data_IF_264787972946
#
_entry.id   IF_264787972946
#
_cell.length_a   1.000
_cell.length_b   1.000
_cell.length_c   1.000
_cell.angle_alpha   90.00
_cell.angle_beta   90.00
_cell.angle_gamma   90.00
#
_symmetry.space_group_name_H-M   'P 1'
#
loop_
_entity.id
_entity.type
_entity.pdbx_description
1 polymer ?
#
# COMPACT_ATOMS: atom_id res chain seq x y z
N UNK A 1 -24.46 -5.66 32.12
CA UNK A 1 -24.36 -4.09 32.24
C UNK A 1 -23.03 -3.26 31.50
N UNK A 2 -22.66 -3.75 30.61
CA UNK A 2 -21.51 -3.45 30.27
C UNK A 2 -21.57 -3.34 28.33
N UNK A 3 -22.64 -3.18 27.79
CA UNK A 3 -22.69 -3.50 26.26
C UNK A 3 -23.46 -2.29 25.78
N UNK A 4 -24.29 -1.39 26.52
CA UNK A 4 -25.30 -0.27 26.37
C UNK A 4 -24.43 1.10 26.50
N UNK A 5 -23.01 0.68 27.03
CA UNK A 5 -21.88 2.55 26.98
C UNK A 5 -21.52 2.50 25.88
N UNK A 6 -21.64 1.65 25.12
CA UNK A 6 -20.66 2.16 23.70
C UNK A 6 -21.15 3.03 22.63
N UNK A 7 -22.66 2.49 23.06
CA UNK A 7 -23.46 3.75 22.39
C UNK A 7 -23.98 4.99 22.34
N UNK A 8 -23.90 5.35 23.70
CA UNK A 8 -23.84 6.84 23.65
C UNK A 8 -22.38 7.05 23.47
N UNK A 9 -21.61 6.83 23.64
CA UNK A 9 -19.96 7.26 23.17
C UNK A 9 -19.99 7.87 21.87
N UNK A 10 -20.96 7.04 21.17
CA UNK A 10 -20.72 7.54 19.33
C UNK A 10 -21.93 8.95 19.00
N UNK A 11 -22.69 9.19 19.80
CA UNK A 11 -23.39 10.01 19.84
C UNK A 11 -23.05 11.59 20.68
N UNK A 12 -21.80 11.06 21.45
CA UNK A 12 -21.22 12.27 21.89
C UNK A 12 -20.07 12.91 21.05
N UNK A 13 -19.58 11.66 20.31
CA UNK A 13 -18.73 12.36 19.43
C UNK A 13 -19.15 13.09 18.11
N UNK A 14 -20.73 13.40 17.48
CA UNK A 14 -20.74 13.25 16.56
C UNK A 14 -21.86 14.79 16.75
N UNK A 15 -21.26 15.18 18.02
CA UNK A 15 -21.66 17.05 18.08
C UNK A 15 -20.79 17.64 18.29
N UNK A 16 -19.52 17.24 18.10
CA UNK A 16 -17.89 18.20 18.27
C UNK A 16 -17.97 18.31 16.68
N UNK A 17 -17.79 17.65 16.06
CA UNK A 17 -18.03 17.91 14.47
C UNK A 17 -18.75 18.57 13.63
N UNK A 18 -19.42 19.75 14.39
CA UNK A 18 -19.92 20.92 14.05
C UNK A 18 -19.44 22.51 14.33
N UNK A 19 -18.17 22.41 14.68
CA UNK A 19 -17.84 23.89 15.17
C UNK A 19 -16.27 23.93 15.05
N UNK A 20 -15.49 23.34 14.05
CA UNK A 20 -14.49 23.13 13.89
C UNK A 20 -14.15 23.77 12.30
N UNK A 21 -15.03 24.32 11.46
CA UNK A 21 -13.72 24.82 10.67
C UNK A 21 -12.40 25.78 11.30
N UNK A 22 -11.42 24.46 11.77
CA UNK A 22 -10.53 25.11 11.92
C UNK A 22 -9.69 24.91 10.66
N UNK A 23 -9.74 26.08 9.56
CA UNK A 23 -9.31 26.21 8.99
C UNK A 23 -7.35 25.70 9.05
N UNK A 24 -7.11 24.68 8.05
CA UNK A 24 -5.89 24.54 8.63
C UNK A 24 -5.10 25.95 7.10
N UNK A 25 -5.06 26.86 7.83
CA UNK A 25 -3.91 27.40 7.21
C UNK A 25 -2.83 27.12 7.30
N UNK A 26 -2.09 27.26 6.41
CA UNK A 26 -0.34 27.53 6.66
C UNK A 26 -0.13 28.14 7.33
N UNK A 27 0.39 27.83 8.67
CA UNK A 27 0.80 28.41 9.55
C UNK A 27 1.69 29.68 9.38
N UNK A 28 2.48 29.87 8.17
CA UNK A 28 3.00 30.87 7.49
C UNK A 28 2.59 31.79 6.53
N UNK A 29 1.19 32.14 5.87
CA UNK A 29 1.05 32.86 4.65
C UNK A 29 -0.50 33.81 5.46
N UNK A 30 -0.62 33.59 6.52
CA UNK A 30 -1.83 34.32 7.61
C UNK A 30 -0.90 35.91 7.40
N UNK A 31 -0.28 36.60 6.78
CA UNK A 31 0.02 38.23 6.83
C UNK A 31 0.83 38.64 5.83
N UNK A 32 0.32 38.17 4.64
CA UNK A 32 1.07 39.56 3.36
C UNK A 32 0.07 40.03 2.44
N UNK A 33 -0.95 40.59 2.88
CA UNK A 33 -1.63 41.30 1.75
C UNK A 33 -0.67 43.01 1.66
N UNK A 34 0.07 43.00 0.59
CA UNK A 34 1.01 43.81 0.46
C UNK A 34 1.88 43.57 -0.87
N UNK A 35 2.09 44.74 -1.58
CA UNK A 35 3.82 44.72 -2.38
C UNK A 35 4.98 44.31 -1.09
N UNK A 36 5.60 43.18 -2.36
CA UNK A 36 6.53 42.77 -1.24
C UNK A 36 7.40 42.35 -2.25
N UNK A 37 9.04 42.37 -1.68
CA UNK A 37 10.11 42.74 -2.63
C UNK A 37 10.75 41.35 -2.69
N UNK A 38 11.18 40.53 -3.19
CA UNK A 38 12.22 39.54 -3.33
C UNK A 38 13.79 40.21 -4.20
N UNK A 39 14.37 40.03 -2.64
CA UNK A 39 15.87 40.35 -3.43
C UNK A 39 17.07 39.00 -2.92
N UNK A 40 17.88 38.98 -3.76
CA UNK A 40 18.87 37.95 -3.31
C UNK A 40 20.20 38.25 -4.39
N UNK A 41 20.79 36.60 -4.37
CA UNK A 41 21.93 36.73 -4.94
C UNK A 41 21.56 35.17 -5.77
N UNK A 42 22.19 35.05 -6.92
CA UNK A 42 22.51 33.32 -7.77
C UNK A 42 23.84 33.36 -7.77
N UNK A 43 24.47 32.07 -7.21
CA UNK A 43 25.95 32.09 -6.62
C UNK A 43 25.58 30.28 -7.71
N UNK A 44 27.17 30.44 -8.67
CA UNK A 44 27.73 29.44 -9.18
C UNK A 44 28.58 28.37 -8.26
N UNK A 45 27.76 27.11 -7.29
CA UNK A 45 28.67 26.82 -6.54
C UNK A 45 29.96 26.03 -7.25
N UNK A 46 29.57 25.34 -8.56
CA UNK A 46 30.99 24.95 -9.29
C UNK A 46 32.15 25.75 -9.18
N UNK A 47 31.76 27.27 -9.68
CA UNK A 47 32.51 28.17 -10.30
C UNK A 47 32.57 29.20 -10.13
N UNK A 48 32.58 29.93 -8.43
CA UNK A 48 31.78 30.96 -7.43
C UNK A 48 32.57 32.01 -8.32
N UNK A 49 34.03 32.21 -8.82
CA UNK A 49 34.57 32.97 -9.66
C UNK A 49 34.12 33.54 -10.88
N UNK A 50 33.05 32.91 -11.85
CA UNK A 50 33.15 32.80 -13.01
C UNK A 50 31.95 34.01 -12.95
N UNK A 51 31.45 35.16 -13.68
CA UNK A 51 31.08 36.05 -13.83
C UNK A 51 29.95 35.15 -15.36
N UNK A 52 28.56 34.81 -15.02
CA UNK A 52 27.86 34.20 -15.67
C UNK A 52 27.02 35.05 -15.56
N UNK A 53 25.81 35.47 -16.48
CA UNK A 53 24.12 36.02 -16.97
C UNK A 53 23.52 35.30 -16.54
N UNK A 54 22.63 35.60 -16.03
CA UNK A 54 21.37 34.81 -15.32
C UNK A 54 20.43 35.71 -16.15
N UNK A 55 19.36 34.43 -16.48
CA UNK A 55 17.89 35.33 -16.25
C UNK A 55 17.10 34.43 -15.28
N UNK A 56 16.61 35.51 -14.29
CA UNK A 56 15.91 34.52 -13.35
C UNK A 56 14.46 35.24 -13.91
N UNK A 57 13.49 34.15 -13.60
CA UNK A 57 12.42 34.33 -13.38
C UNK A 57 11.20 34.57 -12.57
N UNK A 58 10.45 35.26 -12.34
CA UNK A 58 9.95 34.85 -11.01
C UNK A 58 8.03 34.59 -11.82
N UNK A 59 7.64 33.53 -11.06
CA UNK A 59 6.68 32.79 -12.01
C UNK A 59 5.20 32.61 -11.05
N UNK A 60 4.16 32.16 -11.74
CA UNK A 60 2.86 31.76 -10.68
C UNK A 60 2.33 30.86 -11.30
N UNK A 61 1.75 30.01 -10.82
CA UNK A 61 0.67 29.07 -11.22
C UNK A 61 -0.32 29.04 -10.20
N UNK A 62 -1.62 28.67 -10.94
CA UNK A 62 -3.05 28.62 -10.24
C UNK A 62 -3.20 27.27 -9.53
N UNK A 63 -3.62 26.82 -8.52
CA UNK A 63 -3.35 25.66 -7.65
C UNK A 63 -4.39 24.47 -8.47
N UNK A 64 -3.73 23.82 -9.48
CA UNK A 64 -4.58 22.70 -10.12
C UNK A 64 -4.46 22.98 -11.68
N UNK A 65 -4.10 24.06 -12.53
CA UNK A 65 -3.36 24.56 -13.67
C UNK A 65 -2.43 24.30 -14.02
N UNK A 66 -2.04 23.65 -15.26
CA UNK A 66 -0.33 23.45 -15.81
C UNK A 66 -0.24 24.57 -16.56
N UNK A 67 -0.87 26.25 -16.29
CA UNK A 67 -0.63 26.76 -17.11
C UNK A 67 0.40 27.85 -16.06
N UNK A 68 1.17 28.08 -16.53
CA UNK A 68 2.46 28.76 -16.15
C UNK A 68 2.76 30.48 -16.38
N UNK A 69 2.44 31.19 -15.51
CA UNK A 69 2.22 32.72 -15.78
C UNK A 69 3.98 33.60 -15.30
N UNK A 70 4.46 34.15 -16.64
CA UNK A 70 5.26 35.18 -16.35
C UNK A 70 4.86 36.17 -15.79
N UNK A 71 5.50 36.28 -14.94
CA UNK A 71 5.03 37.92 -13.40
C UNK A 71 6.33 38.78 -13.87
N UNK A 72 7.45 38.93 -14.06
CA UNK A 72 8.90 39.13 -14.38
C UNK A 72 9.88 38.66 -14.45
N UNK A 73 10.85 38.89 -15.96
CA UNK A 73 12.05 38.62 -15.77
C UNK A 73 13.47 39.48 -15.89
N UNK A 74 14.29 39.24 -15.32
CA UNK A 74 14.97 40.17 -14.94
C UNK A 74 16.49 39.27 -14.94
N UNK A 75 17.41 39.82 -15.97
CA UNK A 75 18.93 39.52 -16.46
C UNK A 75 19.86 39.94 -15.61
N UNK A 76 20.74 38.88 -14.39
CA UNK A 76 21.59 39.58 -13.76
C UNK A 76 22.74 38.79 -13.78
N UNK A 77 23.86 38.91 -13.60
CA UNK A 77 24.98 38.44 -13.11
C UNK A 77 25.55 37.73 -11.77
N UNK A 78 24.50 38.30 -10.72
CA UNK A 78 24.96 37.81 -9.42
C UNK A 78 23.38 38.36 -8.42
N UNK A 79 23.34 39.55 -8.48
CA UNK A 79 22.44 40.11 -7.66
C UNK A 79 20.34 40.53 -8.33
N UNK A 80 19.73 39.89 -7.77
CA UNK A 80 18.41 40.05 -8.56
C UNK A 80 17.78 40.81 -7.44
N UNK A 81 16.56 41.27 -8.18
CA UNK A 81 15.89 42.72 -7.19
C UNK A 81 14.33 42.54 -7.92
N UNK A 82 13.61 42.27 -7.25
CA UNK A 82 11.80 42.17 -7.78
C UNK A 82 10.87 43.00 -6.72
N UNK A 83 10.91 44.49 -7.09
CA UNK A 83 10.54 45.61 -6.43
C UNK A 83 9.18 45.68 -6.23
N UNK A 84 8.13 45.44 -6.63
CA UNK A 84 6.96 45.20 -6.37
C UNK A 84 5.87 44.07 -6.47
N UNK A 85 5.83 42.82 -6.24
CA UNK A 85 5.55 41.77 -6.24
C UNK A 85 4.15 41.59 -5.05
N UNK A 86 3.38 41.38 -6.28
CA UNK A 86 1.63 41.27 -5.57
C UNK A 86 1.25 39.76 -5.30
N UNK A 87 1.27 39.20 -4.22
CA UNK A 87 0.95 37.60 -4.00
C UNK A 87 -0.91 37.78 -3.96
N UNK A 88 -1.11 36.52 -4.06
CA UNK A 88 -2.66 36.33 -4.30
C UNK A 88 -2.34 35.01 -3.87
N UNK A 89 -3.30 34.42 -2.06
CA UNK A 89 -3.34 33.51 -2.17
C UNK A 89 -3.92 32.31 -2.93
N UNK A 90 -4.57 32.50 -4.10
CA UNK A 90 -4.99 31.94 -5.39
C UNK A 90 -4.04 30.70 -5.96
N UNK A 91 -2.45 31.67 -5.85
CA UNK A 91 -1.05 31.48 -7.10
C UNK A 91 -0.28 31.16 -6.19
N UNK A 92 0.44 29.93 -6.21
CA UNK A 92 2.00 29.90 -6.22
C UNK A 92 2.93 30.13 -6.98
N UNK A 93 3.61 31.06 -6.20
CA UNK A 93 4.45 31.47 -6.73
C UNK A 93 5.77 30.99 -6.80
N UNK A 94 7.00 31.10 -7.30
CA UNK A 94 8.07 30.38 -7.49
C UNK A 94 9.20 30.97 -8.76
N UNK A 95 10.09 31.44 -8.19
CA UNK A 95 11.94 31.42 -8.89
C UNK A 95 12.19 30.67 -10.18
N UNK A 96 12.64 30.78 -11.00
CA UNK A 96 12.86 30.04 -11.70
C UNK A 96 14.44 30.33 -12.19
N UNK A 97 15.63 29.71 -12.24
CA UNK A 97 17.19 30.08 -12.65
C UNK A 97 17.27 28.97 -13.53
N UNK A 98 17.48 28.71 -14.76
CA UNK A 98 18.03 27.97 -15.62
C UNK A 98 19.39 27.80 -15.69
N UNK A 99 20.09 27.02 -15.40
CA UNK A 99 21.77 26.82 -15.69
C UNK A 99 21.90 25.76 -16.44
N UNK A 100 22.49 25.78 -17.59
CA UNK A 100 23.32 24.32 -18.68
C UNK A 100 22.31 23.77 -19.15
N UNK A 101 20.58 23.93 -19.09
CA UNK A 101 19.50 22.93 -19.30
C UNK A 101 19.26 22.82 -18.12
N UNK A 102 19.62 23.05 -16.44
CA UNK A 102 19.02 22.76 -15.47
C UNK A 102 18.28 23.73 -14.85
N UNK A 103 16.80 23.88 -14.94
CA UNK A 103 16.07 24.45 -14.26
C UNK A 103 16.29 24.24 -12.67
N UNK A 104 16.69 25.42 -11.64
CA UNK A 104 16.62 25.55 -10.25
C UNK A 104 15.28 26.22 -10.35
N UNK A 105 14.53 25.29 -9.36
CA UNK A 105 13.17 25.90 -8.79
C UNK A 105 12.95 26.66 -7.73
N UNK A 106 12.69 27.55 -6.73
CA UNK A 106 12.74 27.67 -5.49
C UNK A 106 11.41 28.44 -5.11
N UNK A 107 10.51 28.17 -4.32
CA UNK A 107 9.07 28.35 -4.30
C UNK A 107 9.45 29.26 -3.48
N UNK A 108 8.28 30.49 -3.34
CA UNK A 108 8.26 31.69 -2.63
C UNK A 108 7.71 31.24 -1.09
N UNK A 109 7.00 30.27 -1.02
CA UNK A 109 6.80 30.09 0.56
C UNK A 109 7.70 29.11 1.27
N UNK A 110 8.67 28.87 0.59
CA UNK A 110 9.81 28.03 1.19
C UNK A 110 11.00 28.86 1.72
N UNK A 111 10.39 30.32 1.06
CA UNK A 111 11.48 31.74 1.60
C UNK A 111 11.42 32.09 2.84
N UNK A 112 12.23 31.70 3.73
CA UNK A 112 12.25 32.27 4.97
C UNK A 112 12.86 34.15 5.18
N UNK A 113 13.67 34.43 3.89
CA UNK A 113 13.99 35.55 4.31
C UNK A 113 14.14 36.02 2.54
N UNK A 114 12.50 37.18 2.39
CA UNK A 114 12.69 37.32 0.95
C UNK A 114 13.32 38.50 0.64
N UNK A 115 14.38 38.98 0.92
CA UNK A 115 15.06 40.02 0.61
C UNK A 115 16.76 39.76 0.51
N UNK A 116 16.72 38.40 1.65
CA UNK A 116 18.03 37.62 0.83
C UNK A 116 18.29 35.92 1.11
N UNK A 117 17.83 36.37 -0.40
CA UNK A 117 17.57 34.99 -1.07
C UNK A 117 18.90 34.15 -1.65
N UNK A 118 18.96 32.92 -1.25
CA UNK A 118 20.54 32.69 -2.04
C UNK A 118 20.56 31.43 -2.69
N UNK A 119 20.59 31.67 -4.37
CA UNK A 119 20.29 30.55 -4.88
C UNK A 119 21.71 29.86 -5.34
N UNK A 120 21.89 28.34 -5.51
CA UNK A 120 22.70 28.36 -5.93
C UNK A 120 22.86 27.16 -7.10
N UNK A 121 23.36 27.32 -7.94
CA UNK A 121 23.17 27.01 -9.19
C UNK A 121 24.75 26.11 -9.27
N UNK A 122 24.72 24.97 -10.59
CA UNK A 122 26.37 23.93 -10.74
C UNK A 122 26.14 23.72 -12.09
N UNK A 123 27.43 23.82 -12.60
CA UNK A 123 27.96 23.28 -13.71
C UNK A 123 27.43 22.00 -13.91
N UNK A 124 27.14 21.38 -15.40
CA UNK A 124 26.33 20.83 -15.70
C UNK A 124 27.81 19.46 -15.87
N UNK A 125 27.85 18.10 -15.76
CA UNK A 125 28.09 17.33 -16.09
C UNK A 125 27.86 16.40 -16.75
N UNK A 126 28.13 15.67 -17.94
CA UNK A 126 27.21 14.37 -18.39
C UNK A 126 27.51 12.57 -18.04
N UNK A 127 28.26 12.87 -17.21
CA UNK A 127 28.98 11.15 -16.60
C UNK A 127 29.00 11.03 -14.93
N UNK A 128 27.80 10.38 -14.86
CA UNK A 128 27.90 10.04 -12.99
C UNK A 128 28.76 9.25 -12.47
N UNK A 129 29.87 9.75 -12.63
CA UNK A 129 31.31 9.26 -12.19
C UNK A 129 31.18 9.37 -10.76
N UNK A 130 31.30 10.19 -9.81
CA UNK A 130 30.45 11.11 -8.73
C UNK A 130 29.73 10.70 -8.07
N UNK A 131 28.90 9.70 -8.58
CA UNK A 131 27.70 9.40 -7.75
C UNK A 131 28.15 8.15 -7.22
N UNK A 132 27.43 7.77 -5.49
CA UNK A 132 28.01 6.74 -5.12
C UNK A 132 26.34 6.37 -4.50
N UNK A 133 26.26 4.97 -4.27
CA UNK A 133 25.19 4.30 -3.41
C UNK A 133 25.84 4.46 -2.58
N UNK A 134 24.76 5.14 -1.33
CA UNK A 134 24.83 4.99 0.64
C UNK A 134 24.20 3.67 0.84
N UNK A 135 22.83 3.64 0.47
CA UNK A 135 22.11 2.66 0.86
C UNK A 135 21.50 1.73 0.10
N UNK A 136 21.11 1.16 -0.59
CA UNK A 136 20.46 0.44 -1.03
C UNK A 136 19.52 -0.79 -0.55
N UNK A 137 18.24 -0.47 -0.10
CA UNK A 137 17.31 -1.20 0.59
C UNK A 137 15.89 -1.35 -0.35
N UNK A 138 15.89 -3.26 0.12
CA UNK A 138 14.33 -3.49 -0.52
C UNK A 138 13.86 -4.33 0.65
N UNK A 139 12.26 -4.04 0.73
CA UNK A 139 11.68 -4.56 1.81
C UNK A 139 10.07 -5.40 1.11
N UNK A 140 10.15 -6.36 1.63
CA UNK A 140 8.64 -7.04 0.77
C UNK A 140 7.93 -6.99 2.33
N UNK A 141 6.88 -6.66 2.45
CA UNK A 141 6.15 -6.24 4.07
C UNK A 141 5.39 -7.39 3.58
N UNK A 142 5.14 -7.69 4.92
CA UNK A 142 3.85 -8.50 5.37
C UNK A 142 2.64 -8.84 4.25
N UNK A 143 2.39 -9.73 3.80
CA UNK A 143 0.80 -9.45 3.17
C UNK A 143 -0.48 -9.41 3.66
N UNK A 144 -1.00 -8.61 3.95
CA UNK A 144 -2.63 -8.66 4.27
C UNK A 144 -3.35 -10.19 3.79
N UNK A 145 -4.25 -10.40 4.65
CA UNK A 145 -5.27 -11.53 4.56
C UNK A 145 -5.87 -11.29 2.99
N UNK A 146 -6.22 -9.45 3.01
CA UNK A 146 -7.25 -9.53 2.16
C UNK A 146 -6.82 -8.74 0.50
N UNK A 147 -5.21 -9.16 0.85
CA UNK A 147 -4.34 -8.19 -0.13
C UNK A 147 -4.27 -9.40 -1.46
N UNK A 148 -4.49 -9.46 -3.02
CA UNK A 148 -4.28 -9.74 -3.91
C UNK A 148 -2.77 -9.78 -4.87
N UNK A 149 -2.30 -8.61 -4.16
CA UNK A 149 -0.69 -8.42 -4.68
C UNK A 149 0.20 -8.60 -3.43
N UNK A 150 1.50 -8.55 -4.08
CA UNK A 150 2.64 -8.56 -2.91
C UNK A 150 3.53 -7.41 -3.65
N UNK A 151 3.17 -6.22 -2.44
CA UNK A 151 3.60 -4.91 -2.19
C UNK A 151 5.26 -5.60 -2.28
N UNK A 152 6.09 -4.25 -3.21
CA UNK A 152 7.79 -4.08 -2.89
C UNK A 152 7.35 -3.10 -2.43
N UNK A 153 8.51 -2.37 -1.22
CA UNK A 153 9.08 -0.92 -1.01
C UNK A 153 10.52 -1.25 -1.16
N UNK A 154 11.28 0.13 -1.78
CA UNK A 154 12.66 0.18 -1.83
C UNK A 154 12.94 1.64 -1.95
N UNK A 155 14.06 1.99 -1.48
CA UNK A 155 14.98 3.01 -0.42
C UNK A 155 16.44 2.87 -1.52
N UNK A 156 16.76 4.00 -2.18
CA UNK A 156 18.14 4.39 -2.55
C UNK A 156 18.70 5.63 -1.83
N UNK A 157 19.48 5.39 -1.10
CA UNK A 157 20.14 6.84 -0.91
C UNK A 157 21.43 6.78 -1.72
N UNK A 158 21.88 7.72 -1.99
CA UNK A 158 22.94 8.42 -3.38
C UNK A 158 23.68 8.94 -2.67
N UNK A 159 25.05 9.76 -3.25
CA UNK A 159 25.47 10.88 -2.93
C UNK A 159 26.20 11.53 -3.93
N UNK A 160 26.03 12.85 -4.43
CA UNK A 160 27.01 13.29 -5.70
C UNK A 160 28.05 13.79 -5.21
N UNK A 161 29.26 13.58 -5.11
CA UNK A 161 30.16 14.15 -4.44
C UNK A 161 31.14 14.84 -5.12
N UNK A 162 30.64 14.85 -6.38
CA UNK A 162 31.22 16.09 -6.95
C UNK A 162 30.52 17.72 -6.79
N UNK A 163 31.24 18.84 -7.31
CA UNK A 163 30.83 20.16 -6.85
C UNK A 163 30.14 20.39 -8.40
N UNK A 164 29.44 19.76 -9.15
CA UNK A 164 28.90 19.65 -10.10
C UNK A 164 27.71 19.24 -10.16
N UNK A 165 26.52 19.11 -11.41
CA UNK A 165 25.25 19.10 -11.62
C UNK A 165 25.09 17.17 -12.07
N UNK A 166 25.40 16.47 -12.12
CA UNK A 166 25.01 15.44 -12.87
C UNK A 166 23.51 15.55 -14.00
N UNK A 167 23.83 15.58 -15.20
CA UNK A 167 22.53 15.50 -16.13
C UNK A 167 22.82 14.92 -17.43
N UNK A 168 22.11 13.95 -17.40
CA UNK A 168 22.56 13.10 -18.61
C UNK A 168 21.95 13.67 -19.78
N UNK A 169 22.61 13.69 -21.13
CA UNK A 169 22.18 14.14 -22.51
C UNK A 169 21.20 12.87 -22.93
N UNK A 170 20.28 13.24 -23.37
CA UNK A 170 19.01 12.23 -23.55
C UNK A 170 18.80 12.58 -25.04
N UNK A 171 19.57 13.13 -25.82
CA UNK A 171 19.85 13.66 -27.16
C UNK A 171 21.16 13.14 -27.79
N UNK A 172 22.08 12.77 -27.39
CA UNK A 172 23.01 11.87 -27.50
C UNK A 172 22.64 10.09 -27.69
N UNK A 173 22.26 10.02 -29.16
CA UNK A 173 22.44 8.71 -29.50
C UNK A 173 23.60 7.97 -28.59
N UNK A 174 24.62 7.73 -28.35
CA UNK A 174 25.51 6.94 -27.44
C UNK A 174 25.09 6.99 -25.98
N UNK A 175 24.16 8.09 -25.38
CA UNK A 175 24.01 7.92 -23.92
C UNK A 175 23.11 5.80 -23.86
N UNK A 176 24.13 5.54 -23.43
CA UNK A 176 23.60 3.94 -23.07
C UNK A 176 23.54 4.37 -21.52
N UNK A 177 22.55 2.98 -21.81
CA UNK A 177 22.07 2.63 -19.87
C UNK A 177 22.98 2.67 -18.67
N UNK A 178 23.92 3.28 -19.12
CA UNK A 178 25.11 3.32 -17.62
C UNK A 178 25.40 5.17 -17.94
N UNK A 179 24.64 5.57 -18.43
CA UNK A 179 24.84 7.16 -18.48
C UNK A 179 23.55 7.78 -17.66
N UNK A 180 22.60 7.02 -17.59
CA UNK A 180 21.17 7.29 -17.25
C UNK A 180 21.56 6.56 -15.39
N UNK A 181 20.74 7.22 -14.66
CA UNK A 181 20.16 6.68 -13.15
C UNK A 181 19.68 5.25 -13.03
N UNK A 182 20.13 4.26 -13.68
CA UNK A 182 18.89 3.28 -13.90
C UNK A 182 18.85 2.24 -12.26
N UNK A 183 18.13 1.30 -11.93
CA UNK A 183 17.71 0.48 -11.12
C UNK A 183 16.75 -0.34 -11.23
N UNK A 184 17.17 -1.43 -10.70
CA UNK A 184 16.52 -2.80 -11.55
C UNK A 184 15.65 -3.51 -10.55
N UNK A 185 14.62 -4.04 -11.15
CA UNK A 185 13.39 -4.59 -10.57
C UNK A 185 13.48 -6.19 -11.36
N UNK A 186 12.61 -6.78 -10.48
CA UNK A 186 11.97 -8.48 -11.05
C UNK A 186 11.32 -8.01 -12.16
N UNK A 187 11.74 -9.21 -13.23
CA UNK A 187 10.60 -9.01 -14.69
C UNK A 187 8.97 -9.17 -13.69
N UNK A 188 8.00 -8.53 -14.93
CA UNK A 188 6.28 -8.65 -14.40
C UNK A 188 5.81 -7.97 -13.10
N UNK A 189 6.37 -6.72 -13.23
CA UNK A 189 6.42 -5.75 -12.10
C UNK A 189 5.22 -4.80 -12.16
N UNK A 190 4.16 -4.51 -11.70
CA UNK A 190 2.92 -3.99 -12.20
C UNK A 190 2.83 -2.61 -10.70
N UNK A 191 2.21 -1.63 -11.39
CA UNK A 191 1.81 -0.29 -10.19
C UNK A 191 3.19 0.30 -9.72
N UNK A 192 4.10 0.48 -10.41
CA UNK A 192 5.41 1.46 -10.40
C UNK A 192 5.06 2.68 -9.96
N UNK A 193 5.59 3.46 -8.48
CA UNK A 193 5.87 4.39 -8.16
C UNK A 193 6.68 4.74 -7.72
N UNK A 194 7.61 5.91 -7.89
CA UNK A 194 8.74 6.36 -8.08
C UNK A 194 8.82 7.80 -7.21
N UNK A 195 9.05 7.90 -6.20
CA UNK A 195 8.95 9.24 -5.79
C UNK A 195 10.75 9.63 -5.04
N UNK A 196 11.58 11.10 -5.87
CA UNK A 196 12.56 11.29 -4.91
C UNK A 196 12.64 12.60 -4.49
N UNK A 197 13.56 13.62 -4.01
CA UNK A 197 13.82 14.55 -3.54
C UNK A 197 14.92 15.45 -4.38
N UNK A 198 15.11 14.54 -5.98
CA UNK A 198 15.73 15.34 -7.38
C UNK A 198 15.15 16.18 -7.36
N UNK A 199 15.29 17.51 -8.16
CA UNK A 199 14.55 17.84 -9.10
C UNK A 199 14.50 17.46 -10.06
N UNK A 200 13.35 18.26 -10.85
CA UNK A 200 12.23 17.60 -11.97
C UNK A 200 12.69 16.72 -12.95
N UNK A 201 12.20 16.07 -13.39
CA UNK A 201 13.14 14.89 -14.16
C UNK A 201 11.79 13.81 -14.39
N UNK A 202 11.72 13.08 -15.41
CA UNK A 202 10.97 11.91 -16.02
C UNK A 202 11.59 10.69 -15.49
N UNK A 203 10.08 9.79 -14.68
CA UNK A 203 10.44 8.64 -14.45
C UNK A 203 10.33 8.12 -15.64
N UNK A 204 11.32 6.61 -16.14
CA UNK A 204 11.18 5.88 -17.06
C UNK A 204 11.45 4.50 -17.01
N UNK A 205 10.09 3.65 -17.37
CA UNK A 205 10.25 2.37 -16.70
C UNK A 205 10.27 1.35 -17.71
N UNK A 206 11.14 0.95 -17.92
CA UNK A 206 11.46 -0.48 -18.65
C UNK A 206 11.55 -1.97 -18.19
N UNK A 207 11.49 -2.86 -19.10
CA UNK A 207 10.32 -4.32 -18.77
C UNK A 207 11.84 -5.14 -17.30
N UNK A 208 12.71 -4.63 -17.33
CA UNK A 208 13.78 -5.23 -16.25
C UNK A 208 13.88 -3.61 -14.81
N UNK A 209 13.36 -2.52 -14.99
CA UNK A 209 13.73 -1.63 -13.95
C UNK A 209 13.18 -0.45 -14.01
N UNK A 210 13.91 1.37 -13.73
CA UNK A 210 13.48 2.43 -14.24
C UNK A 210 14.61 2.83 -14.23
N UNK A 211 14.70 3.98 -14.86
CA UNK A 211 15.58 4.96 -15.30
C UNK A 211 15.42 6.30 -14.34
N UNK A 212 15.80 7.21 -14.12
CA UNK A 212 15.40 8.67 -14.16
C UNK A 212 16.42 9.58 -14.94
N UNK A 213 15.57 10.74 -15.19
CA UNK A 213 16.14 11.60 -16.33
C UNK A 213 16.69 13.04 -15.67
N UNK A 214 16.36 12.92 -14.05
CA UNK A 214 16.20 14.22 -12.99
C UNK A 214 18.09 14.44 -12.99
N UNK A 215 18.52 15.61 -13.06
CA UNK A 215 19.90 16.24 -12.73
C UNK A 215 19.48 15.73 -11.18
N UNK A 216 21.31 15.58 -10.73
CA UNK A 216 21.73 15.17 -9.36
C UNK A 216 22.44 16.08 -9.03
N UNK A 217 22.17 16.87 -8.40
CA UNK A 217 22.87 18.17 -7.57
C UNK A 217 24.05 17.56 -6.52
N UNK A 218 25.24 18.44 -6.12
CA UNK A 218 25.93 17.85 -5.06
C UNK A 218 25.08 17.68 -3.81
N UNK A 219 25.51 16.54 -3.07
CA UNK A 219 25.12 16.48 -2.18
C UNK A 219 24.27 14.88 -1.71
N UNK A 220 23.56 14.63 -0.73
CA UNK A 220 23.18 13.56 -0.19
C UNK A 220 21.69 13.36 -1.08
N UNK A 221 20.77 12.54 -2.02
CA UNK A 221 19.74 12.11 -2.82
C UNK A 221 18.61 11.16 -2.32
N UNK A 222 17.77 10.63 -2.03
CA UNK A 222 17.06 9.60 -2.08
C UNK A 222 15.94 9.30 -3.07
N UNK A 223 15.70 8.38 -3.56
CA UNK A 223 14.65 7.31 -3.88
C UNK A 223 13.93 6.77 -3.37
N UNK A 224 12.63 6.93 -3.63
CA UNK A 224 11.65 5.99 -2.67
C UNK A 224 10.85 5.02 -4.25
N UNK A 225 10.95 4.08 -3.99
CA UNK A 225 9.61 3.13 -5.36
C UNK A 225 9.18 2.23 -4.34
N UNK A 226 8.12 1.94 -4.58
CA UNK A 226 7.35 1.16 -4.80
C UNK A 226 6.46 0.22 -6.21
N UNK A 227 6.34 -1.14 -5.84
CA UNK A 227 5.93 -1.69 -6.89
C UNK A 227 5.08 -2.99 -6.54
N UNK A 228 3.99 -3.30 -7.27
CA UNK A 228 3.34 -4.73 -7.10
C UNK A 228 3.69 -5.82 -8.11
N UNK A 229 3.77 -7.33 -7.36
CA UNK A 229 3.61 -8.07 -8.59
C UNK A 229 2.36 -9.12 -8.22
N UNK A 230 1.99 -10.21 -9.51
CA UNK A 230 0.67 -10.96 -9.05
C UNK A 230 0.65 -11.54 -7.82
N UNK A 231 -0.25 -11.99 -6.63
CA UNK A 231 -0.17 -12.75 -6.30
C UNK A 231 0.34 -14.09 -5.81
N UNK A 232 -0.12 -14.66 -7.51
CA UNK A 232 0.43 -15.91 -8.27
C UNK A 232 1.92 -16.51 -8.34
N UNK A 233 2.70 -15.09 -7.86
CA UNK A 233 3.89 -15.42 -7.58
C UNK A 233 4.73 -16.30 -6.79
N UNK A 234 4.73 -17.06 -7.07
CA UNK A 234 5.74 -17.95 -6.14
C UNK A 234 7.04 -17.78 -5.57
N UNK A 235 7.53 -17.32 -6.41
CA UNK A 235 8.85 -16.83 -6.76
C UNK A 235 9.37 -15.64 -7.32
N UNK A 236 10.32 -14.78 -6.79
CA UNK A 236 10.81 -13.09 -7.31
C UNK A 236 12.64 -13.34 -7.68
N UNK A 237 12.83 -13.70 -8.89
CA UNK A 237 14.24 -13.45 -9.16
C UNK A 237 14.56 -12.19 -9.17
N UNK A 238 15.59 -11.25 -8.17
CA UNK A 238 16.18 -9.84 -8.70
C UNK A 238 17.17 -10.21 -8.88
N UNK A 239 17.83 -9.76 -10.10
CA UNK A 239 18.93 -9.41 -10.89
C UNK A 239 19.59 -7.75 -10.40
N UNK A 240 19.96 -7.56 -9.06
CA UNK A 240 20.26 -6.30 -9.08
C UNK A 240 21.08 -5.82 -9.57
N UNK A 241 20.95 -4.66 -10.70
CA UNK A 241 22.32 -4.81 -10.90
C UNK A 241 23.54 -3.25 -10.21
N UNK A 242 24.36 -2.64 -9.93
CA UNK A 242 24.85 -1.69 -9.03
C UNK A 242 25.90 -1.12 -9.99
N UNK A 243 25.54 -0.49 -11.03
CA UNK A 243 26.70 0.47 -11.68
C UNK A 243 27.50 1.08 -10.25
N UNK A 244 27.08 1.71 -9.43
CA UNK A 244 27.47 2.92 -8.84
C UNK A 244 27.81 2.15 -7.16
N UNK A 245 27.53 0.47 -7.15
CA UNK A 245 27.85 0.29 -6.54
C UNK A 245 26.80 0.26 -5.12
N UNK A 246 27.72 0.02 -3.82
CA UNK A 246 26.54 0.81 -2.80
C UNK A 246 27.66 -0.04 -1.35
N UNK A 247 27.08 1.10 -0.57
CA UNK A 247 28.17 1.06 0.63
C UNK A 247 27.55 -0.07 1.54
N UNK A 248 26.17 0.19 1.50
CA UNK A 248 25.30 -1.00 2.60
C UNK A 248 24.10 -1.69 1.21
N UNK A 249 23.91 -2.39 1.10
CA UNK A 249 22.99 -3.15 1.00
C UNK A 249 22.18 -4.44 1.94
N UNK A 250 21.22 -4.04 1.84
CA UNK A 250 19.72 -5.25 2.44
C UNK A 250 18.30 -5.29 1.72
N UNK A 251 18.39 -6.82 1.66
CA UNK A 251 16.90 -7.04 1.85
C UNK A 251 16.28 -7.31 2.56
N UNK A 252 15.15 -7.03 2.71
CA UNK A 252 14.00 -7.61 4.17
C UNK A 252 12.72 -8.27 3.16
N UNK A 253 12.48 -9.22 4.27
CA UNK A 253 11.49 -10.34 3.66
C UNK A 253 10.56 -10.80 5.18
N UNK A 254 9.55 -11.07 4.94
CA UNK A 254 8.56 -11.47 5.75
C UNK A 254 9.21 -13.11 6.60
N UNK A 255 9.23 -12.93 7.96
CA UNK A 255 9.70 -14.51 8.28
C UNK A 255 9.08 -15.66 7.70
N UNK A 256 9.66 -17.03 7.38
CA UNK A 256 9.34 -18.04 7.00
C UNK A 256 9.12 -17.58 4.93
N UNK A 257 9.72 -16.68 4.40
CA UNK A 257 10.62 -16.83 3.15
C UNK A 257 11.75 -16.95 3.50
N UNK A 258 12.23 -18.04 1.92
CA UNK A 258 12.95 -18.25 1.41
C UNK A 258 14.05 -17.48 0.89
N UNK A 259 14.88 -17.24 1.49
CA UNK A 259 16.01 -16.35 0.09
C UNK A 259 17.57 -17.00 -0.29
N UNK A 260 17.84 -17.35 -1.26
CA UNK A 260 19.02 -17.68 -1.71
C UNK A 260 19.80 -16.41 -2.90
N UNK A 261 21.13 -16.74 -2.52
CA UNK A 261 21.78 -15.58 -3.09
C UNK A 261 23.06 -16.56 -3.66
N UNK A 262 23.33 -16.11 -4.72
CA UNK A 262 25.49 -16.21 -5.38
C UNK A 262 25.97 -15.42 -4.60
N UNK A 263 25.38 -14.45 -3.84
CA UNK A 263 26.72 -13.38 -3.69
C UNK A 263 26.83 -13.49 -2.00
N UNK A 264 28.01 -12.88 -1.78
CA UNK A 264 28.30 -13.70 0.06
C UNK A 264 27.86 -12.28 1.06
N UNK A 265 26.21 -12.05 0.74
CA UNK A 265 25.56 -11.82 1.74
C UNK A 265 24.88 -12.36 3.23
N UNK A 266 25.36 -11.77 4.49
CA UNK A 266 25.12 -12.21 5.62
C UNK A 266 23.75 -12.39 5.88
N UNK A 267 23.08 -13.36 6.28
CA UNK A 267 22.01 -13.57 6.68
C UNK A 267 22.00 -13.53 8.33
N UNK A 268 20.35 -12.83 8.31
CA UNK A 268 20.76 -12.14 9.63
C UNK A 268 18.69 -12.22 9.90
N UNK A 269 17.86 -11.71 10.75
CA UNK A 269 16.30 -11.44 11.16
C UNK A 269 16.37 -10.06 12.33
N UNK A 270 15.32 -9.16 11.93
CA UNK A 270 15.85 -8.00 12.56
C UNK A 270 13.90 -7.48 12.79
N UNK A 271 13.34 -7.10 13.48
CA UNK A 271 12.02 -6.42 13.95
C UNK A 271 11.33 -5.08 13.39
N UNK A 272 10.81 -4.58 12.40
CA UNK A 272 9.90 -3.76 11.86
C UNK A 272 8.62 -3.94 12.42
N UNK A 273 8.36 -2.79 13.24
CA UNK A 273 6.63 -2.54 13.50
C UNK A 273 6.51 -3.90 14.49
N UNK A 274 6.95 -4.45 15.26
CA UNK A 274 6.58 -5.49 16.16
C UNK A 274 6.54 -6.89 14.84
N UNK A 275 6.75 -7.17 13.54
CA UNK A 275 6.70 -8.01 13.00
C UNK A 275 8.45 -8.91 12.56
N UNK A 276 8.58 -9.84 12.49
CA UNK A 276 9.69 -9.85 11.95
C UNK A 276 10.01 -10.70 10.76
N UNK A 277 10.91 -9.79 10.09
CA UNK A 277 11.58 -10.17 8.89
C UNK A 277 13.20 -10.94 8.91
N UNK A 278 13.27 -11.85 7.81
CA UNK A 278 14.64 -11.97 7.12
C UNK A 278 15.41 -11.66 6.74
N UNK A 279 16.59 -11.33 6.90
CA UNK A 279 17.51 -9.86 5.79
C UNK A 279 18.47 -10.49 5.63
N UNK A 280 18.90 -10.16 4.26
CA UNK A 280 20.49 -10.75 3.46
C UNK A 280 20.92 -9.14 3.87
N UNK A 281 21.76 -8.97 4.07
CA UNK A 281 22.71 -8.07 3.98
C UNK A 281 23.82 -7.70 4.00
N UNK A 282 24.94 -6.96 3.09
CA UNK A 282 26.27 -6.52 2.37
C UNK A 282 26.66 -5.46 2.81
N UNK A 283 28.06 -5.19 2.74
CA UNK A 283 28.94 -3.77 2.73
C UNK A 283 29.73 -4.10 1.79
N UNK A 284 29.77 -2.90 1.20
CA UNK A 284 30.70 -2.39 0.04
C UNK A 284 30.72 -2.69 -1.01
N UNK A 285 29.85 -3.29 -2.02
CA UNK A 285 29.45 -3.82 -3.08
C UNK A 285 30.26 -2.91 -4.26
N UNK A 286 30.93 -3.87 -5.34
CA UNK A 286 31.92 -2.61 -6.20
C UNK A 286 30.66 -1.84 -7.05
N UNK A 287 31.36 -1.27 -7.55
CA UNK A 287 30.74 -0.64 -8.41
C UNK A 287 30.61 -1.53 -10.17
N UNK A 288 29.87 -1.72 -10.77
CA UNK A 288 29.20 -2.88 -11.70
C UNK A 288 28.95 -4.16 -11.69
N UNK A 289 29.04 -4.14 -10.09
CA UNK A 289 28.79 -5.57 -9.59
C UNK A 289 26.93 -5.79 -9.80
N UNK A 290 26.79 -7.30 -9.99
CA UNK A 290 25.36 -7.92 -9.88
C UNK A 290 24.92 -8.66 -8.88
N UNK A 291 24.55 -8.40 -8.23
CA UNK A 291 23.82 -9.18 -7.12
C UNK A 291 22.18 -10.35 -7.28
N UNK A 292 22.20 -10.99 -7.52
CA UNK A 292 21.38 -12.02 -8.09
C UNK A 292 20.32 -12.83 -6.38
N UNK A 293 19.47 -12.49 -6.53
CA UNK A 293 18.52 -13.11 -5.51
C UNK A 293 16.99 -13.49 -5.55
N UNK A 294 17.21 -15.08 -5.49
CA UNK A 294 16.00 -15.85 -5.55
C UNK A 294 14.99 -15.95 -4.23
N UNK A 295 13.99 -15.06 -4.24
CA UNK A 295 13.05 -15.12 -3.38
C UNK A 295 12.06 -16.56 -3.72
N UNK A 296 12.28 -17.12 -2.72
CA UNK A 296 11.23 -18.19 -2.75
C UNK A 296 10.26 -18.55 -1.64
N UNK A 297 8.62 -19.03 -1.76
CA UNK A 297 7.88 -19.53 -0.96
C UNK A 297 7.90 -17.69 0.00
N UNK A 298 7.21 -16.92 -0.61
CA UNK A 298 7.08 -15.54 0.08
C UNK A 298 5.86 -15.78 1.18
N UNK A 299 6.08 -15.52 2.00
CA UNK A 299 5.09 -16.06 3.30
C UNK A 299 3.96 -15.18 2.92
N UNK A 300 2.74 -15.92 3.24
CA UNK A 300 1.41 -16.00 2.84
C UNK A 300 0.40 -16.10 4.13
N UNK A 301 -0.03 -14.66 4.45
CA UNK A 301 -0.59 -14.91 5.21
C UNK A 301 -1.90 -16.55 5.67
N UNK A 302 -1.95 -17.04 6.71
CA UNK A 302 -1.72 -18.65 7.25
C UNK A 302 -4.02 -18.27 6.51
N UNK A 303 -4.12 -19.55 5.93
CA UNK A 303 -5.46 -19.92 5.74
C UNK A 303 -6.39 -19.52 7.29
N UNK A 304 -5.93 -19.70 8.28
CA UNK A 304 -6.71 -19.68 9.38
C UNK A 304 -7.12 -17.75 10.05
N UNK A 305 -5.31 -16.98 9.25
CA UNK A 305 -5.46 -15.95 9.51
C UNK A 305 -6.37 -15.08 8.81
N UNK A 306 -6.75 -15.94 7.51
CA UNK A 306 -8.20 -14.92 6.52
C UNK A 306 -9.18 -15.76 7.20
N UNK A 307 -9.62 -16.42 7.56
CA UNK A 307 -10.91 -16.88 7.93
C UNK A 307 -10.80 -16.02 9.45
N UNK A 308 -10.27 -15.76 10.15
CA UNK A 308 -10.38 -14.77 11.41
C UNK A 308 -10.41 -13.29 11.24
N UNK A 309 -9.40 -13.17 9.84
CA UNK A 309 -9.72 -11.29 9.80
C UNK A 309 -11.03 -11.34 8.98
N UNK A 310 -11.44 -12.05 7.90
CA UNK A 310 -13.05 -11.99 7.38
C UNK A 310 -13.89 -12.13 8.86
N UNK A 311 -13.87 -13.10 9.16
CA UNK A 311 -15.21 -12.56 10.34
C UNK A 311 -14.95 -11.39 11.47
N UNK A 312 -14.06 -10.88 11.60
CA UNK A 312 -13.61 -9.75 12.24
C UNK A 312 -13.96 -8.72 11.44
N UNK A 313 -13.78 -8.48 10.12
CA UNK A 313 -13.47 -7.55 9.72
C UNK A 313 -15.94 -7.78 9.05
N UNK A 314 -16.20 -8.78 9.11
CA UNK A 314 -17.62 -8.96 8.45
C UNK A 314 -18.24 -9.77 9.64
N UNK A 315 -18.29 -9.51 11.46
CA UNK A 315 -18.76 -9.57 12.31
C UNK A 315 -20.05 -9.52 12.16
N UNK A 316 -20.80 -8.73 11.94
CA UNK A 316 -22.71 -8.97 11.45
C UNK A 316 -22.84 -9.53 10.18
N UNK A 317 -22.45 -9.74 9.17
CA UNK A 317 -23.00 -10.77 8.29
C UNK A 317 -22.57 -12.60 8.19
N UNK A 318 -21.36 -12.38 9.35
CA UNK A 318 -21.15 -13.77 9.21
C UNK A 318 -21.84 -14.24 10.91
N UNK A 319 -22.01 -13.48 12.32
CA UNK A 319 -22.88 -13.91 13.14
C UNK A 319 -24.33 -14.31 12.53
N UNK A 320 -24.76 -13.42 11.29
CA UNK A 320 -26.02 -13.60 10.87
C UNK A 320 -26.20 -15.37 10.09
N UNK A 321 -25.27 -15.43 8.91
CA UNK A 321 -25.05 -16.43 8.36
C UNK A 321 -24.75 -17.65 9.43
N UNK A 322 -24.29 -17.87 10.31
CA UNK A 322 -23.58 -18.80 10.89
C UNK A 322 -25.29 -19.21 11.96
N UNK A 323 -25.89 -18.15 12.50
CA UNK A 323 -26.97 -18.06 13.36
C UNK A 323 -28.09 -18.88 11.93
N UNK A 324 -28.33 -18.59 11.02
CA UNK A 324 -29.19 -18.81 10.00
C UNK A 324 -28.75 -20.47 9.66
N UNK A 325 -27.55 -20.86 9.31
CA UNK A 325 -27.12 -22.00 9.34
C UNK A 325 -27.73 -22.91 10.54
N UNK A 326 -27.01 -22.98 11.88
CA UNK A 326 -27.82 -23.65 13.04
C UNK A 326 -28.83 -23.95 12.80
N UNK A 327 -29.64 -22.53 12.51
CA UNK A 327 -31.11 -22.90 12.45
C UNK A 327 -31.86 -23.81 11.84
N UNK A 328 -31.27 -23.83 10.53
CA UNK A 328 -31.44 -24.72 9.04
C UNK A 328 -31.20 -26.25 9.79
N UNK A 329 -29.84 -26.41 10.68
CA UNK A 329 -29.67 -27.37 11.24
C UNK A 329 -30.19 -27.94 12.17
N UNK A 330 -30.44 -27.60 12.58
CA UNK A 330 -31.50 -27.95 13.97
C UNK A 330 -32.91 -28.00 13.46
N UNK A 331 -33.67 -27.33 12.66
CA UNK A 331 -34.69 -27.80 11.82
C UNK A 331 -34.61 -29.17 11.38
N UNK A 332 -33.42 -29.00 10.66
CA UNK A 332 -33.40 -30.40 9.71
C UNK A 332 -33.13 -31.92 11.29
N UNK A 333 -32.63 -31.30 12.10
CA UNK A 333 -32.38 -32.71 13.00
C UNK A 333 -33.77 -32.55 13.71
N UNK A 334 -34.32 -31.59 13.65
CA UNK A 334 -35.58 -31.97 14.36
C UNK A 334 -37.05 -32.51 13.51
N UNK A 335 -36.67 -32.30 12.75
CA UNK A 335 -37.62 -32.71 11.30
C UNK A 335 -37.43 -34.02 11.38
N UNK A 336 -36.49 -34.82 11.27
CA UNK A 336 -35.71 -35.66 11.01
C UNK A 336 -36.29 -36.79 12.52
N UNK A 337 -35.96 -36.04 13.96
CA UNK A 337 -36.84 -36.99 15.25
C UNK A 337 -38.09 -36.95 14.83
N UNK A 338 -38.63 -35.82 14.28
CA UNK A 338 -40.07 -35.56 14.86
C UNK A 338 -40.86 -36.71 13.49
N UNK A 339 -40.10 -37.21 12.57
CA UNK A 339 -40.18 -38.27 11.60
C UNK A 339 -40.40 -39.36 11.73
N UNK A 340 -38.96 -39.91 12.50
CA UNK A 340 -39.04 -40.67 13.48
C UNK A 340 -40.24 -41.35 14.69
N UNK A 341 -40.55 -39.72 15.52
CA UNK A 341 -41.11 -40.57 16.52
C UNK A 341 -42.71 -40.34 15.57
N UNK A 342 -42.95 -40.08 14.80
CA UNK A 342 -44.50 -40.36 14.28
C UNK A 342 -44.38 -41.61 13.59
N UNK A 343 -43.42 -42.21 12.77
CA UNK A 343 -43.35 -43.30 12.27
C UNK A 343 -43.37 -44.23 13.79
N UNK A 344 -43.23 -44.33 14.49
CA UNK A 344 -43.16 -45.20 16.23
C UNK A 344 -44.23 -45.15 17.03
N UNK A 345 -44.81 -44.18 16.88
CA UNK A 345 -46.41 -44.02 17.35
C UNK A 345 -47.64 -44.72 16.76
N UNK A 346 -47.40 -44.75 15.38
CA UNK A 346 -48.41 -45.16 14.37
C UNK A 346 -48.68 -46.75 14.68
N UNK A 347 -47.39 -47.74 14.51
CA UNK A 347 -46.85 -48.41 14.99
C UNK A 347 -47.38 -49.24 16.26
N UNK A 348 -46.85 -48.55 17.51
CA UNK A 348 -47.04 -48.83 18.66
C UNK A 348 -48.71 -48.96 19.13
N UNK A 349 -49.73 -47.82 18.49
CA UNK A 349 -50.88 -48.15 18.31
C UNK A 349 -51.62 -49.19 17.53
N UNK A 350 -51.04 -49.04 16.43
CA UNK A 350 -51.66 -50.53 15.60
C UNK A 350 -51.73 -52.07 16.24
N UNK A 351 -50.16 -52.11 16.65
CA UNK A 351 -49.98 -53.15 17.62
C UNK A 351 -50.76 -52.99 19.02
N UNK A 352 -51.22 -52.86 19.97
CA UNK A 352 -51.94 -52.32 20.69
C UNK A 352 -53.35 -52.58 20.40
N UNK A 353 -54.21 -52.10 18.92
CA UNK A 353 -55.39 -52.93 18.38
C UNK A 353 -55.48 -53.98 17.97
N UNK A 354 -53.91 -54.76 17.72
CA UNK A 354 -54.08 -55.98 17.13
C UNK A 354 -53.85 -56.94 18.43
N UNK A 355 -53.48 -57.03 19.32
CA UNK A 355 -53.57 -57.36 20.68
C UNK A 355 -54.66 -57.60 21.44
N UNK A 356 -56.03 -56.76 20.99
CA UNK A 356 -56.86 -55.98 21.72
C UNK A 356 -57.67 -57.37 20.74
N UNK A 357 -57.43 -57.38 19.11
CA UNK A 357 -58.36 -58.58 18.75
C UNK A 357 -57.75 -59.90 18.47
N UNK A 358 -56.91 -60.23 19.21
CA UNK A 358 -56.29 -61.38 19.69
C UNK A 358 -57.45 -61.67 20.96
N UNK A 359 -57.10 -60.70 21.64
CA UNK A 359 -58.23 -61.11 23.33
C UNK A 359 -59.54 -60.95 23.15
N UNK A 360 -59.87 -60.42 21.79
CA UNK A 360 -61.69 -60.51 21.69
C UNK A 360 -61.73 -61.62 21.02
N UNK A 361 -60.96 -62.03 19.92
CA UNK A 361 -60.96 -63.51 19.33
C UNK A 361 -60.57 -64.33 20.45
N UNK A 362 -60.25 -64.69 21.09
CA UNK A 362 -60.17 -66.08 22.48
C UNK A 362 -61.09 -65.93 23.54
N UNK A 363 -61.83 -64.87 23.61
CA UNK A 363 -62.82 -64.51 24.13
C UNK A 363 -64.45 -65.29 23.74
N UNK A 364 -64.46 -64.74 22.27
CA UNK A 364 -64.80 -65.49 21.63
C UNK A 364 -65.39 -66.77 21.82
N UNK A 365 -64.07 -67.36 21.65
CA UNK A 365 -63.81 -68.89 21.14
C UNK A 365 -64.28 -69.61 22.79
N UNK A 366 -63.79 -68.96 23.62
CA UNK A 366 -64.30 -69.51 24.55
C UNK A 366 -65.93 -69.23 25.00
N UNK A 367 -66.77 -69.11 24.61
CA UNK A 367 -68.13 -68.57 24.43
C UNK A 367 -68.27 -67.23 25.39
N UNK A 368 -67.40 -66.30 25.79
CA UNK A 368 -67.43 -65.72 27.01
C UNK A 368 -68.41 -63.96 26.39
N UNK A 369 -68.76 -64.05 25.25
CA UNK A 369 -69.08 -62.57 24.82
C UNK A 369 -70.30 -63.65 23.67
N UNK A 370 -71.20 -62.94 23.85
CA UNK A 370 -72.29 -63.09 22.11
C UNK A 370 -71.69 -62.93 21.22
N UNK A 371 -71.92 -63.12 20.02
CA UNK A 371 -72.03 -62.68 18.57
C UNK A 371 -71.97 -61.37 18.23
N UNK A 372 -72.99 -60.92 18.29
CA UNK A 372 -73.60 -59.49 18.26
C UNK A 372 -72.31 -58.02 19.14
N UNK A 373 -71.88 -58.20 19.79
CA UNK A 373 -70.86 -57.60 21.26
C UNK A 373 -69.20 -57.99 19.99
N UNK A 374 -69.60 -59.63 19.54
CA UNK A 374 -67.45 -59.71 19.17
C UNK A 374 -68.13 -59.04 17.84
N UNK A 375 -68.75 -58.74 16.72
CA UNK A 375 -68.84 -58.54 15.45
C UNK A 375 -68.54 -56.77 15.35
N UNK A 376 -68.95 -56.22 16.49
CA UNK A 376 -69.23 -54.74 16.68
C UNK A 376 -67.88 -54.13 17.24
N UNK A 377 -67.44 -54.81 18.24
CA UNK A 377 -65.89 -54.58 18.89
C UNK A 377 -64.88 -54.93 18.00
N UNK A 378 -65.12 -55.51 17.07
CA UNK A 378 -64.10 -56.03 16.27
C UNK A 378 -63.72 -55.25 14.90
N UNK A 379 -65.11 -54.55 14.54
CA UNK A 379 -64.99 -53.61 13.53
C UNK A 379 -64.33 -52.20 14.18
N UNK A 380 -64.83 -52.63 14.87
CA UNK A 380 -64.62 -51.16 16.18
C UNK A 380 -62.37 -51.35 16.22
N UNK A 381 -61.96 -51.82 16.55
CA UNK A 381 -60.58 -52.16 16.47
C UNK A 381 -59.79 -52.06 15.17
N UNK A 382 -60.69 -52.84 14.04
CA UNK A 382 -60.23 -52.87 12.62
C UNK A 382 -60.24 -51.54 12.12
N UNK A 383 -61.05 -50.64 12.74
CA UNK A 383 -61.30 -49.20 12.03
C UNK A 383 -60.53 -48.21 12.50
N UNK A 384 -59.90 -48.54 13.72
CA UNK A 384 -58.61 -47.40 14.10
C UNK A 384 -57.56 -48.47 13.86
N UNK A 385 -57.70 -49.05 13.35
CA UNK A 385 -56.14 -49.74 13.01
C UNK A 385 -55.49 -49.47 11.48
N UNK A 386 -56.35 -48.60 10.26
CA UNK A 386 -56.30 -48.02 9.24
C UNK A 386 -56.59 -46.55 9.31
N UNK A 387 -57.01 -46.04 10.35
CA UNK A 387 -56.67 -44.77 10.61
C UNK A 387 -55.92 -43.95 11.01
#
# INVERSE_FOLDING_TARGET
MFKTFKIFIYILFLTIFVTNDSNLSAEHLDEFEGEFKLSGQIVNGTSPSVDTNYEIKLMATQNSSSELIDIEIINTNKNFDFKKVIIDEAFTYFLIVNHQDIPTIVFVEDIENPENINITVYDRVFTPKDIEVIDYSIMVPHISPDSDIISVLGLISFTNISNSTYFADLTDPNTSGLNLLRFSLPENFENLSVDSDLPPGNVMQIPTGFALSNPVPPGEHQILYSYSMPRNTGSIKYNIRLPFGSKKFKILVPENSKMSTDYNLLKDSTLVDDKKYELLQGQDIKKGEVVVIDLINISKPSSWKKITYFIEKNSIPFFVGSITGLVLLFILIFSFLRSNFRKRNLELNSDAYIDKIIDLDERFEKNKINKEEYEILRENYKKNIKG
#
